data_IF_520754574199
#
_entry.id   IF_520754574199
#
_cell.length_a   1.000
_cell.length_b   1.000
_cell.length_c   1.000
_cell.angle_alpha   90.00
_cell.angle_beta   90.00
_cell.angle_gamma   90.00
#
_symmetry.space_group_name_H-M   'P 1'
#
loop_
_entity.id
_entity.type
_entity.pdbx_description
1 polymer ?
#
# COMPACT_ATOMS: atom_id res chain seq x y z
N UNK A 1 -7.81 -14.53 -6.81
CA UNK A 1 -7.26 -13.72 -7.62
C UNK A 1 -6.06 -12.73 -6.95
N UNK A 2 -6.03 -12.51 -6.01
CA UNK A 2 -4.59 -11.90 -4.86
C UNK A 2 -3.92 -12.74 -5.39
N UNK A 3 -3.96 -13.84 -4.76
CA UNK A 3 -2.99 -15.19 -4.02
C UNK A 3 -2.56 -14.98 -5.43
N UNK A 4 -3.34 -15.71 -6.84
CA UNK A 4 -2.94 -16.07 -8.01
C UNK A 4 -1.98 -15.13 -8.61
N UNK A 5 -2.23 -13.36 -8.26
CA UNK A 5 -0.88 -12.86 -8.88
C UNK A 5 -0.04 -12.76 -8.33
N UNK A 6 -0.05 -12.95 -6.96
CA UNK A 6 1.43 -13.34 -6.02
C UNK A 6 2.02 -14.50 -6.57
N UNK A 7 1.50 -15.72 -6.43
CA UNK A 7 1.98 -16.75 -6.87
C UNK A 7 2.65 -17.06 -8.22
N UNK A 8 2.03 -15.88 -9.44
CA UNK A 8 2.77 -16.32 -10.71
C UNK A 8 3.75 -15.27 -10.62
N UNK A 9 3.53 -14.18 -10.13
CA UNK A 9 4.81 -13.31 -10.17
C UNK A 9 5.93 -13.21 -9.42
N UNK A 10 5.87 -14.44 -8.27
CA UNK A 10 6.82 -14.29 -6.89
C UNK A 10 7.04 -15.74 -6.91
N UNK A 11 6.13 -16.47 -5.89
CA UNK A 11 6.37 -17.63 -5.30
C UNK A 11 4.81 -17.90 -4.67
N UNK A 12 4.79 -19.14 -4.38
CA UNK A 12 3.70 -19.92 -3.51
C UNK A 12 3.64 -19.40 -2.09
N UNK A 13 4.82 -19.04 -1.47
CA UNK A 13 5.09 -18.53 -0.24
C UNK A 13 4.43 -17.44 0.07
N UNK A 14 5.21 -16.44 -0.64
CA UNK A 14 4.79 -14.73 -1.05
C UNK A 14 3.93 -14.38 -1.00
N UNK A 15 2.41 -15.57 -1.80
CA UNK A 15 1.54 -15.80 -1.77
C UNK A 15 0.42 -15.95 -1.38
N UNK A 16 0.96 -16.92 0.01
CA UNK A 16 0.13 -17.07 0.84
C UNK A 16 0.09 -15.90 2.02
N UNK A 17 1.83 -15.28 2.33
CA UNK A 17 2.31 -14.37 2.97
C UNK A 17 1.07 -13.16 2.64
N UNK A 18 0.83 -13.08 1.45
CA UNK A 18 -0.06 -12.04 1.10
C UNK A 18 -1.47 -11.91 1.36
N UNK A 19 -2.10 -13.18 1.56
CA UNK A 19 -3.28 -13.51 1.97
C UNK A 19 -3.70 -13.42 3.46
N UNK A 20 -2.47 -14.20 3.84
CA UNK A 20 -1.88 -13.74 5.42
C UNK A 20 -2.19 -12.04 6.13
N UNK A 21 -1.58 -11.31 5.48
CA UNK A 21 -1.65 -10.03 5.77
C UNK A 21 -2.96 -9.20 5.57
N UNK A 22 -3.75 -9.75 4.64
CA UNK A 22 -4.83 -9.15 4.52
C UNK A 22 -5.89 -9.49 5.58
N UNK A 23 -5.73 -10.73 6.03
CA UNK A 23 -6.67 -11.30 6.80
C UNK A 23 -6.43 -10.58 8.49
N UNK A 24 -5.10 -10.16 8.33
CA UNK A 24 -4.66 -9.95 9.80
C UNK A 24 -5.05 -8.33 9.71
N UNK A 25 -4.84 -7.50 8.75
CA UNK A 25 -5.22 -6.07 8.44
C UNK A 25 -6.92 -5.86 8.79
N UNK A 26 -7.87 -7.08 8.17
CA UNK A 26 -8.86 -6.74 8.62
C UNK A 26 -9.16 -6.63 10.03
N UNK A 27 -8.54 -7.77 10.53
CA UNK A 27 -8.85 -7.48 12.19
C UNK A 27 -7.93 -6.81 12.94
N UNK A 28 -7.30 -5.65 12.95
CA UNK A 28 -6.78 -4.38 12.81
C UNK A 28 -7.63 -3.35 12.87
N UNK A 29 -7.74 -2.57 14.20
CA UNK A 29 -7.99 -1.00 14.52
C UNK A 29 -8.28 -0.08 13.53
N UNK A 30 -6.43 -0.97 12.64
CA UNK A 30 -6.44 0.17 11.59
C UNK A 30 -7.44 0.13 9.99
N UNK A 31 -7.78 -1.05 10.25
CA UNK A 31 -8.36 -1.55 9.09
C UNK A 31 -10.20 -0.15 8.81
N UNK A 32 -9.72 -0.27 7.61
CA UNK A 32 -10.97 1.09 7.03
C UNK A 32 -11.63 0.20 5.25
N UNK A 33 -12.98 -0.41 5.91
CA UNK A 33 -13.74 -1.10 5.11
C UNK A 33 -13.68 -0.37 3.58
N UNK A 34 -14.11 1.03 3.48
CA UNK A 34 -13.92 2.14 2.46
C UNK A 34 -12.94 1.99 1.46
N UNK A 35 -11.73 1.95 2.03
CA UNK A 35 -10.55 1.79 1.88
C UNK A 35 -9.67 0.06 1.14
N UNK A 36 -10.62 -0.52 1.50
CA UNK A 36 -10.16 -2.05 0.57
C UNK A 36 -11.09 -1.97 -0.36
N UNK A 37 -10.39 -1.87 -2.15
CA UNK A 37 -10.81 -1.46 -2.88
C UNK A 37 -10.57 -2.61 -3.78
N UNK A 38 -11.55 -2.68 -4.80
CA UNK A 38 -11.87 -3.53 -6.07
C UNK A 38 -12.37 -3.41 -7.17
N UNK A 39 -11.62 -3.75 -8.43
CA UNK A 39 -11.91 -3.10 -9.25
C UNK A 39 -12.67 -4.35 -10.33
N UNK A 40 -14.25 -4.67 -10.48
CA UNK A 40 -14.68 -5.31 -11.20
C UNK A 40 -15.22 -4.84 -13.19
N UNK A 41 -15.14 -6.06 -13.49
CA UNK A 41 -15.90 -5.74 -15.12
C UNK A 41 -17.07 -6.32 -14.63
N UNK A 42 -17.77 -6.74 -16.17
CA UNK A 42 -19.17 -7.99 -16.51
C UNK A 42 -18.84 -8.79 -15.81
N UNK A 43 -20.29 -9.34 -14.90
CA UNK A 43 -20.62 -10.33 -14.58
C UNK A 43 -20.01 -10.89 -12.77
N UNK A 44 -19.38 -9.17 -12.15
CA UNK A 44 -18.83 -9.73 -11.08
C UNK A 44 -17.01 -10.28 -11.14
N UNK A 45 -16.67 -9.86 -12.09
CA UNK A 45 -15.10 -10.45 -12.43
C UNK A 45 -14.46 -9.36 -11.73
N UNK A 46 -13.69 -9.64 -10.64
CA UNK A 46 -13.06 -8.75 -10.25
C UNK A 46 -11.56 -9.03 -10.61
N UNK A 47 -10.67 -8.12 -11.15
CA UNK A 47 -9.55 -8.19 -11.96
C UNK A 47 -8.40 -7.00 -11.08
N UNK A 48 -8.70 -6.25 -10.37
CA UNK A 48 -7.98 -5.30 -9.18
C UNK A 48 -8.50 -5.43 -8.08
N UNK A 49 -7.12 -5.33 -7.25
CA UNK A 49 -7.11 -5.22 -5.57
C UNK A 49 -6.45 -4.53 -4.82
N UNK A 50 -7.02 -3.78 -4.64
CA UNK A 50 -5.90 -2.55 -3.43
C UNK A 50 -6.55 -2.54 -1.97
N UNK A 51 -5.18 -2.45 -0.92
CA UNK A 51 -5.79 -2.24 0.23
C UNK A 51 -4.79 -1.00 1.05
N UNK A 52 -5.74 0.13 1.32
CA UNK A 52 -4.78 0.84 2.50
C UNK A 52 -5.52 0.84 3.39
N UNK A 53 -4.47 0.92 4.49
CA UNK A 53 -5.16 0.91 5.98
C UNK A 53 -4.40 1.97 6.30
N UNK A 54 -4.81 2.18 7.81
CA UNK A 54 -4.06 3.14 8.55
C UNK A 54 -2.78 2.50 9.08
N UNK A 55 -1.83 3.58 9.28
CA UNK A 55 -0.69 3.45 9.29
C UNK A 55 -0.13 3.83 10.54
N UNK A 56 1.50 4.55 11.20
CA UNK A 56 1.65 5.25 12.11
C UNK A 56 3.16 5.28 11.99
N UNK A 57 3.80 6.40 12.41
CA UNK A 57 5.40 6.63 12.46
C UNK A 57 5.83 6.40 14.10
N UNK A 58 6.14 5.01 14.91
CA UNK A 58 6.18 5.40 16.16
C UNK A 58 5.11 5.61 17.13
N UNK A 59 3.77 5.45 16.85
CA UNK A 59 2.62 6.02 17.50
C UNK A 59 2.20 7.20 16.91
N UNK A 60 2.69 8.21 15.98
CA UNK A 60 2.46 9.18 15.28
C UNK A 60 1.63 9.69 13.78
N UNK A 61 0.67 10.68 13.90
CA UNK A 61 0.12 10.81 12.55
C UNK A 61 -0.44 9.27 12.05
N UNK A 62 -1.47 8.72 13.15
CA UNK A 62 -2.31 7.80 13.08
C UNK A 62 -3.63 8.09 12.16
N UNK A 63 -4.29 9.70 12.40
CA UNK A 63 -5.62 9.99 11.60
C UNK A 63 -5.04 10.31 10.05
N UNK A 64 -4.03 10.56 9.85
CA UNK A 64 -3.31 10.67 8.67
C UNK A 64 -2.46 10.62 7.30
N UNK A 65 -1.84 9.01 8.09
CA UNK A 65 -0.92 8.18 7.50
C UNK A 65 -1.72 7.02 6.95
N UNK A 66 -1.44 6.53 5.52
CA UNK A 66 -2.17 5.04 5.18
C UNK A 66 -0.69 4.28 4.27
N UNK A 67 -0.74 2.98 4.94
CA UNK A 67 -0.18 2.21 4.11
C UNK A 67 -0.76 1.52 2.92
N UNK A 68 0.01 1.95 1.84
CA UNK A 68 -0.83 1.18 0.10
C UNK A 68 -0.52 -0.72 0.39
N UNK A 69 -0.65 -1.53 1.03
CA UNK A 69 -0.40 -2.95 0.77
C UNK A 69 -1.63 -3.66 0.72
N UNK A 70 -1.74 -4.97 0.30
CA UNK A 70 -1.52 -5.04 -1.08
C UNK A 70 -1.64 -4.52 -2.63
N UNK A 71 -1.06 -4.28 -3.39
CA UNK A 71 -1.75 -4.17 -4.77
C UNK A 71 -1.80 -5.24 -5.80
N UNK A 72 -2.71 -5.73 -6.27
CA UNK A 72 -2.80 -6.70 -7.18
C UNK A 72 -3.46 -6.74 -8.66
N UNK A 73 -3.41 -6.66 -9.75
CA UNK A 73 -3.81 -7.26 -11.10
C UNK A 73 -3.71 -8.84 -10.85
N UNK A 74 -5.62 -8.71 -11.77
CA UNK A 74 -5.79 -10.55 -12.10
C UNK A 74 -4.41 -10.09 -13.56
N UNK A 75 -3.86 -11.55 -13.37
CA UNK A 75 -2.53 -11.92 -14.42
C UNK A 75 -3.14 -11.49 -16.20
N UNK A 76 -4.11 -11.87 -16.40
CA UNK A 76 -4.58 -11.58 -17.65
C UNK A 76 -4.58 -9.69 -18.10
N UNK A 77 -5.11 -9.09 -17.09
CA UNK A 77 -5.49 -7.98 -16.96
C UNK A 77 -4.23 -6.99 -16.88
N UNK A 78 -2.69 -7.37 -16.38
CA UNK A 78 -1.74 -6.65 -16.03
C UNK A 78 -1.32 -5.81 -17.25
N UNK A 79 -1.03 -5.02 -17.02
CA UNK A 79 0.08 -3.88 -18.04
C UNK A 79 -1.33 -3.16 -18.81
N UNK A 80 -2.56 -3.22 -18.55
CA UNK A 80 -3.04 -2.34 -19.16
C UNK A 80 -3.92 -1.32 -18.19
N UNK A 81 -2.90 -0.63 -17.08
CA UNK A 81 -3.53 0.14 -16.18
C UNK A 81 -4.23 0.51 -15.03
N UNK A 82 -4.56 -1.20 -14.96
CA UNK A 82 -5.67 -1.22 -13.38
C UNK A 82 -5.30 -1.13 -12.28
N UNK A 83 -3.87 -1.39 -12.25
CA UNK A 83 -3.43 -0.80 -11.01
C UNK A 83 -3.45 0.97 -10.46
N UNK A 84 -2.82 1.49 -11.93
CA UNK A 84 -2.67 2.73 -11.72
C UNK A 84 -4.33 3.42 -10.95
N UNK A 85 -5.64 3.04 -11.75
CA UNK A 85 -7.17 3.44 -12.08
C UNK A 85 -7.30 3.37 -10.54
N UNK A 86 -6.86 2.09 -10.08
CA UNK A 86 -7.48 1.48 -9.06
C UNK A 86 -6.74 2.25 -7.92
N UNK A 87 -5.78 2.35 -7.85
CA UNK A 87 -4.30 3.29 -6.77
C UNK A 87 -5.09 4.96 -6.95
N UNK A 88 -5.51 5.59 -8.29
CA UNK A 88 -5.76 6.58 -8.30
C UNK A 88 -7.08 7.29 -7.28
N UNK A 89 -8.09 6.36 -7.85
CA UNK A 89 -9.48 6.05 -7.08
C UNK A 89 -9.25 6.37 -5.70
N UNK A 90 -8.28 5.08 -4.97
CA UNK A 90 -7.82 5.16 -3.07
C UNK A 90 -7.43 6.35 -2.76
N UNK A 91 -6.38 7.24 -3.66
CA UNK A 91 -6.40 8.60 -3.58
C UNK A 91 -6.93 9.37 -3.17
N UNK A 92 -7.48 9.87 -4.09
CA UNK A 92 -9.42 10.78 -3.83
C UNK A 92 -10.14 10.18 -2.60
N UNK A 93 -10.63 9.03 -2.48
CA UNK A 93 -11.35 8.60 -1.43
C UNK A 93 -10.45 8.59 -0.21
N UNK A 94 -9.47 8.34 -0.11
CA UNK A 94 -8.61 9.01 1.02
C UNK A 94 -8.50 10.32 1.72
N UNK A 95 -8.27 10.90 0.70
CA UNK A 95 -8.11 12.80 0.85
C UNK A 95 -9.22 13.03 1.08
N UNK A 96 -10.50 12.62 0.77
CA UNK A 96 -11.99 12.90 1.06
C UNK A 96 -11.95 12.44 2.26
N UNK A 97 -11.42 11.65 2.67
CA UNK A 97 -11.54 11.29 4.47
C UNK A 97 -10.81 11.64 4.99
N UNK A 98 -9.59 12.89 4.83
CA UNK A 98 -8.92 13.34 5.72
C UNK A 98 -7.54 13.00 6.20
N UNK A 99 -7.21 11.70 5.15
CA UNK A 99 -5.31 11.53 4.82
C UNK A 99 -4.70 12.19 4.45
N UNK A 100 -3.49 12.57 5.04
CA UNK A 100 -2.30 13.19 4.30
C UNK A 100 -1.57 12.96 3.34
N UNK A 101 -1.27 12.07 3.68
CA UNK A 101 0.08 10.93 2.75
C UNK A 101 -0.53 9.46 2.72
N UNK A 102 0.37 8.98 1.80
CA UNK A 102 0.32 7.38 1.83
C UNK A 102 1.79 6.21 1.98
N UNK A 103 1.75 5.93 2.65
CA UNK A 103 3.22 4.93 2.40
C UNK A 103 2.82 3.81 1.15
N UNK A 104 4.16 3.12 0.36
CA UNK A 104 3.82 2.18 -0.10
C UNK A 104 5.77 1.19 0.03
N UNK A 105 5.96 -0.14 -0.38
CA UNK A 105 6.87 -0.40 -0.40
C UNK A 105 7.30 -1.10 -1.79
N UNK A 106 7.53 -1.10 -2.43
CA UNK A 106 7.54 -1.99 -4.16
C UNK A 106 8.49 -1.31 -5.23
N UNK A 107 8.13 -1.56 -6.23
CA UNK A 107 9.57 -1.31 -7.32
C UNK A 107 9.01 0.17 -7.73
N UNK A 108 10.12 0.99 -7.26
CA UNK A 108 9.69 2.22 -8.19
C UNK A 108 9.43 2.37 -9.40
N UNK A 109 9.73 1.84 -10.22
CA UNK A 109 9.39 2.11 -11.69
C UNK A 109 8.02 2.07 -11.64
N UNK A 110 7.27 1.16 -11.07
CA UNK A 110 5.73 1.05 -10.85
C UNK A 110 5.48 1.94 -10.29
N UNK A 111 5.17 2.63 -9.14
CA UNK A 111 5.02 3.39 -8.37
C UNK A 111 4.89 5.15 -8.60
N UNK A 112 6.44 5.16 -9.17
CA UNK A 112 6.76 6.68 -9.44
C UNK A 112 5.73 7.12 -10.16
N UNK A 113 5.62 6.19 -11.78
CA UNK A 113 4.51 7.23 -12.22
C UNK A 113 2.93 7.11 -12.07
N UNK A 114 2.69 7.10 -10.40
CA UNK A 114 1.42 7.17 -9.84
C UNK A 114 1.46 8.30 -8.59
N UNK A 115 2.79 8.92 -8.66
CA UNK A 115 3.04 9.87 -8.04
C UNK A 115 3.19 9.74 -6.37
N UNK A 116 4.42 8.54 -6.29
CA UNK A 116 5.11 8.35 -5.08
C UNK A 116 6.50 8.99 -5.31
N UNK A 117 7.26 9.23 -4.61
CA UNK A 117 8.55 9.26 -4.42
C UNK A 117 9.41 8.46 -2.82
N UNK A 118 10.64 8.86 -3.57
CA UNK A 118 11.08 8.38 -2.12
C UNK A 118 11.60 8.77 -1.07
N UNK A 119 10.63 7.58 0.12
CA UNK A 119 10.31 8.47 1.20
C UNK A 119 11.90 8.99 1.84
N UNK A 120 12.66 8.54 2.24
CA UNK A 120 13.76 8.41 2.71
C UNK A 120 14.16 10.57 2.71
N UNK A 121 14.14 11.02 1.23
CA UNK A 121 14.38 12.53 0.82
C UNK A 121 13.11 12.89 1.72
N UNK A 122 12.19 12.75 2.43
CA UNK A 122 11.60 13.38 3.50
C UNK A 122 11.49 12.73 4.69
N UNK A 123 12.77 12.33 5.45
CA UNK A 123 12.72 11.90 6.45
C UNK A 123 11.91 10.98 6.72
N UNK A 124 11.52 9.92 6.15
CA UNK A 124 10.80 9.09 6.34
C UNK A 124 11.34 7.51 6.12
N UNK A 125 12.10 6.70 6.54
CA UNK A 125 13.33 5.97 6.77
C UNK A 125 12.37 4.89 7.29
N UNK A 126 13.30 3.36 6.50
CA UNK A 126 12.67 1.96 7.03
C UNK A 126 13.49 2.14 8.48
N UNK A 127 12.97 0.81 9.04
CA UNK A 127 13.38 0.61 10.51
C UNK A 127 14.02 -0.75 10.11
N UNK A 128 14.27 -1.54 11.37
CA UNK A 128 15.05 -3.22 11.46
C UNK A 128 14.29 -4.05 10.98
N UNK A 129 12.78 -3.61 11.16
CA UNK A 129 11.82 -4.60 10.89
C UNK A 129 11.31 -4.59 9.23
N UNK A 130 11.77 -3.77 8.62
CA UNK A 130 11.38 -3.23 7.30
C UNK A 130 12.82 -3.68 6.19
N UNK A 131 12.75 -4.80 5.73
CA UNK A 131 14.17 -5.51 4.77
C UNK A 131 13.68 -4.93 3.16
N UNK A 132 14.40 -4.10 2.93
CA UNK A 132 14.05 -3.51 1.54
C UNK A 132 15.17 -4.07 0.42
N UNK A 133 14.92 -4.36 -0.73
CA UNK A 133 15.97 -4.12 -1.50
C UNK A 133 16.63 -3.85 -1.80
N UNK A 134 16.47 -1.90 -1.64
CA UNK A 134 16.80 -0.86 -1.64
C UNK A 134 15.88 0.12 -1.26
N UNK A 135 17.16 1.36 -0.62
CA UNK A 135 16.08 2.23 -0.27
C UNK A 135 15.30 2.88 -1.19
N UNK A 136 15.02 3.25 -2.23
CA UNK A 136 13.94 3.77 -3.18
C UNK A 136 12.53 3.02 -3.16
N UNK A 137 12.92 1.43 -2.56
CA UNK A 137 12.01 0.73 -2.90
C UNK A 137 10.90 1.27 -1.26
N UNK A 138 10.89 2.47 -1.07
CA UNK A 138 10.57 2.89 0.39
C UNK A 138 9.81 4.30 0.09
N UNK A 139 8.47 4.13 -0.53
CA UNK A 139 7.64 5.64 -1.29
C UNK A 139 6.56 6.10 -0.59
N UNK A 140 6.66 7.76 -0.50
CA UNK A 140 5.66 8.31 -0.12
C UNK A 140 4.64 9.12 -1.23
N UNK A 141 3.88 9.00 -1.04
CA UNK A 141 2.92 9.82 -1.83
C UNK A 141 1.97 11.27 -0.81
N UNK A 142 2.28 12.54 -1.21
CA UNK A 142 1.55 13.33 -0.32
C UNK A 142 -0.14 13.63 -0.92
N UNK A 143 -0.84 13.51 -0.46
CA UNK A 143 -2.14 13.33 -1.00
C UNK A 143 -2.62 14.96 -0.29
N UNK A 144 -2.21 15.76 0.36
CA UNK A 144 -2.41 16.91 0.44
C UNK A 144 -1.27 17.65 0.98
N UNK A 145 -1.39 19.03 0.25
CA UNK A 145 -0.21 19.83 0.23
C UNK A 145 0.65 20.25 1.40
N UNK A 146 1.76 20.09 1.13
CA UNK A 146 3.01 20.64 2.62
C UNK A 146 2.55 19.06 3.63
N UNK A 147 2.40 18.33 3.44
CA UNK A 147 2.15 16.91 4.54
C UNK A 147 3.63 16.51 4.25
N UNK A 148 4.05 16.08 3.48
CA UNK A 148 5.67 16.03 3.51
C UNK A 148 7.05 17.08 3.90
N UNK A 149 5.99 17.79 4.64
CA UNK A 149 6.95 18.93 5.08
C UNK A 149 6.90 18.40 6.46
N UNK A 150 6.11 18.30 7.21
CA UNK A 150 6.09 17.68 8.64
C UNK A 150 5.82 16.74 8.98
N UNK A 151 5.99 15.18 8.28
CA UNK A 151 5.63 14.06 8.37
C UNK A 151 7.21 13.34 8.03
N UNK A 152 7.52 13.03 9.30
CA UNK A 152 9.00 11.95 9.54
C UNK A 152 8.84 11.46 10.36
N UNK A 153 9.83 10.30 10.28
CA UNK A 153 10.11 9.11 11.24
C UNK A 153 10.44 7.74 10.56
N UNK A 154 10.24 6.80 10.93
CA UNK A 154 10.72 5.31 10.94
C UNK A 154 9.36 4.41 10.91
N UNK A 155 9.64 4.24 9.90
CA UNK A 155 8.37 2.79 9.81
C UNK A 155 8.93 1.73 10.35
N UNK A 156 8.00 1.27 10.74
CA UNK A 156 8.32 -0.36 11.41
C UNK A 156 6.70 -1.35 10.98
N UNK A 157 7.25 -2.58 10.91
CA UNK A 157 5.52 -3.57 10.62
C UNK A 157 5.94 -4.33 11.78
N UNK A 158 6.28 -3.57 12.48
CA UNK A 158 5.77 -4.63 14.29
C UNK A 158 4.49 -5.02 14.68
N UNK A 159 3.88 -4.18 13.90
CA UNK A 159 2.49 -4.13 14.59
C UNK A 159 1.77 -5.96 13.27
N UNK A 160 2.24 -5.95 12.66
CA UNK A 160 2.34 -6.98 12.06
C UNK A 160 2.81 -8.53 12.13
N UNK A 161 1.77 -9.32 12.91
CA UNK A 161 2.28 -10.60 13.36
C UNK A 161 2.62 -11.37 12.33
N UNK A 162 2.15 -11.26 11.50
CA UNK A 162 2.38 -12.35 9.92
C UNK A 162 4.46 -11.69 9.23
N UNK A 163 4.51 -10.38 9.23
CA UNK A 163 6.11 -10.47 8.82
C UNK A 163 6.94 -9.81 9.92
N UNK A 164 6.32 -10.49 10.91
CA UNK A 164 7.56 -11.45 11.80
C UNK A 164 8.50 -12.48 11.33
#
# INVERSE_FOLDING_TARGET
MVRRSFADWSNEEEADLVVRLIKETRSMSTYIPELELIMVIDEDEVIGYALFSGFHLGGKYKDELLLLSPVAVKIEWQRQHISKEIIEFGFEKAKQMGFSAVIVEGNPQNYRSRGFQTSADFGIIAGKSVGLPAPECLMVKELTAGALDRIQGVVEYTDYKCLR
#
